data_IF_687612274477
#
_entry.id   IF_687612274477
#
_cell.length_a   1.000
_cell.length_b   1.000
_cell.length_c   1.000
_cell.angle_alpha   90.00
_cell.angle_beta   90.00
_cell.angle_gamma   90.00
#
_symmetry.space_group_name_H-M   'P 1'
#
loop_
_entity.id
_entity.type
_entity.pdbx_description
1 polymer ?
#
# COMPACT_ATOMS: atom_id res chain seq x y z
N UNK A 1 -19.34 35.35 -23.14
CA UNK A 1 -18.66 33.51 -23.90
C UNK A 1 -17.50 33.56 -22.82
N UNK A 2 -16.44 34.39 -22.95
CA UNK A 2 -15.39 34.32 -22.41
C UNK A 2 -15.10 34.11 -20.53
N UNK A 3 -16.43 34.21 -20.08
CA UNK A 3 -16.34 33.77 -18.29
C UNK A 3 -16.92 32.67 -18.69
N UNK A 4 -18.00 31.85 -19.37
CA UNK A 4 -18.73 30.55 -19.13
C UNK A 4 -17.34 29.92 -19.82
N UNK A 5 -16.83 30.01 -20.13
CA UNK A 5 -15.95 29.33 -20.49
C UNK A 5 -14.60 29.07 -19.47
N UNK A 6 -14.47 30.11 -18.92
CA UNK A 6 -13.17 30.04 -17.86
C UNK A 6 -13.79 29.26 -16.76
N UNK A 7 -15.06 29.49 -16.44
CA UNK A 7 -16.09 28.38 -15.48
C UNK A 7 -15.70 27.14 -15.92
N UNK A 8 -16.37 27.17 -16.70
CA UNK A 8 -16.09 25.22 -17.10
C UNK A 8 -14.42 25.10 -17.14
N UNK A 9 -13.62 25.63 -17.70
CA UNK A 9 -12.29 25.11 -17.57
C UNK A 9 -11.93 24.74 -15.91
N UNK A 10 -12.42 26.18 -15.14
CA UNK A 10 -11.92 25.84 -13.93
C UNK A 10 -12.80 24.51 -13.22
N UNK A 11 -14.32 24.60 -12.98
CA UNK A 11 -14.71 23.47 -12.97
C UNK A 11 -14.57 21.94 -13.51
N UNK A 12 -13.52 21.92 -14.38
CA UNK A 12 -13.00 20.86 -15.23
C UNK A 12 -12.21 20.58 -14.67
N UNK A 13 -11.17 22.10 -13.88
CA UNK A 13 -10.16 21.32 -13.35
C UNK A 13 -9.96 21.03 -12.26
N UNK A 14 -10.93 21.56 -11.21
CA UNK A 14 -11.70 21.31 -10.24
C UNK A 14 -11.79 20.02 -9.74
N UNK A 15 -13.11 19.00 -10.45
CA UNK A 15 -13.37 17.58 -11.07
C UNK A 15 -11.88 16.42 -11.09
N UNK A 16 -11.00 17.18 -11.95
CA UNK A 16 -9.75 16.24 -12.36
C UNK A 16 -8.68 16.08 -11.15
N UNK A 17 -9.27 17.37 -10.18
CA UNK A 17 -7.97 17.47 -9.00
C UNK A 17 -9.02 16.58 -7.91
N UNK A 18 -10.31 16.12 -7.74
CA UNK A 18 -11.19 15.11 -6.94
C UNK A 18 -10.21 13.80 -7.85
N UNK A 19 -10.45 13.21 -8.52
CA UNK A 19 -9.73 12.24 -9.01
C UNK A 19 -8.03 11.68 -8.91
N UNK A 20 -7.30 12.61 -8.10
CA UNK A 20 -6.21 12.01 -8.29
C UNK A 20 -5.67 11.94 -6.76
N UNK A 21 -6.88 11.64 -5.58
CA UNK A 21 -6.82 11.80 -4.34
C UNK A 21 -6.91 10.31 -3.67
N UNK A 22 -6.58 9.29 -4.83
CA UNK A 22 -5.74 7.96 -4.25
C UNK A 22 -4.17 7.99 -3.85
N UNK A 23 -4.64 7.97 -2.16
CA UNK A 23 -3.23 7.70 -1.68
C UNK A 23 -2.68 6.15 -2.07
N UNK A 24 -1.19 6.35 -2.32
CA UNK A 24 -0.64 4.77 -2.38
C UNK A 24 -1.43 3.46 -2.22
N UNK A 25 -2.38 3.16 -0.71
CA UNK A 25 -2.95 2.66 -0.36
C UNK A 25 -4.23 1.66 -1.10
N UNK A 26 -4.85 3.47 -1.62
CA UNK A 26 -5.82 3.05 -2.62
C UNK A 26 -5.94 2.67 -4.02
N UNK A 27 -4.49 2.65 -4.19
CA UNK A 27 -4.07 2.10 -5.58
C UNK A 27 -3.14 0.81 -5.24
N UNK A 28 -3.24 0.51 -4.37
CA UNK A 28 -3.04 -0.85 -4.31
C UNK A 28 -3.78 -1.66 -4.06
N UNK A 29 -4.97 -1.14 -2.71
CA UNK A 29 -6.34 -2.30 -3.12
C UNK A 29 -7.42 -2.06 -4.49
N UNK A 30 -7.58 -0.81 -4.21
CA UNK A 30 -8.28 -0.30 -5.40
C UNK A 30 -8.25 -1.26 -6.80
N UNK A 31 -7.18 -0.83 -7.39
CA UNK A 31 -6.51 -1.13 -8.82
C UNK A 31 -5.78 -2.52 -8.71
N UNK A 32 -5.70 -3.46 -7.88
CA UNK A 32 -4.72 -4.67 -7.87
C UNK A 32 -3.28 -4.02 -8.20
N UNK A 33 -2.88 -2.82 -7.39
CA UNK A 33 -1.59 -2.75 -7.29
C UNK A 33 -0.40 -3.87 -6.78
N UNK A 34 0.94 -3.91 -6.77
CA UNK A 34 1.72 -4.63 -6.07
C UNK A 34 2.29 -3.31 -5.17
N UNK A 35 2.65 -3.58 -4.05
CA UNK A 35 3.53 -2.32 -3.29
C UNK A 35 4.09 -3.56 -2.24
N UNK A 36 5.31 -2.66 -2.00
CA UNK A 36 6.34 -3.71 -1.50
C UNK A 36 6.44 -2.45 -0.08
N UNK A 37 6.68 -3.21 1.13
CA UNK A 37 7.44 -2.34 2.38
C UNK A 37 8.69 -3.35 3.11
N UNK A 38 9.45 -2.42 3.08
CA UNK A 38 10.61 -2.33 3.97
C UNK A 38 10.75 -2.61 5.38
N UNK A 39 10.50 -3.05 6.34
CA UNK A 39 10.32 -3.52 7.79
C UNK A 39 11.30 -2.18 8.45
N UNK A 40 11.32 -2.32 9.38
CA UNK A 40 12.32 -1.82 10.03
C UNK A 40 13.03 -2.80 10.36
N UNK A 41 14.78 -2.36 10.59
CA UNK A 41 15.62 -3.52 10.75
C UNK A 41 15.80 -4.18 12.18
N UNK A 42 15.55 -5.59 12.27
CA UNK A 42 15.31 -6.71 13.35
C UNK A 42 13.91 -6.83 13.92
N UNK A 43 13.07 -6.08 12.98
CA UNK A 43 11.47 -6.32 13.54
C UNK A 43 11.19 -7.76 12.49
N UNK A 44 10.02 -8.56 13.14
CA UNK A 44 9.84 -9.67 12.51
C UNK A 44 8.19 -9.46 12.21
N UNK A 45 7.52 -9.47 10.88
CA UNK A 45 6.40 -9.38 10.77
C UNK A 45 5.32 -10.50 11.46
N UNK A 46 4.19 -9.84 11.83
CA UNK A 46 3.68 -10.95 13.17
C UNK A 46 2.13 -10.84 12.47
N UNK A 47 1.45 -9.68 11.81
CA UNK A 47 -0.15 -10.07 11.35
C UNK A 47 0.03 -8.36 10.51
N UNK A 48 -0.67 -9.23 9.40
CA UNK A 48 -1.64 -8.39 8.30
C UNK A 48 -3.04 -8.13 8.30
N UNK A 49 -3.45 -7.21 8.51
CA UNK A 49 -4.81 -6.72 8.00
C UNK A 49 -4.98 -5.57 7.32
N UNK A 50 -6.49 -5.57 6.54
CA UNK A 50 -7.30 -4.74 5.43
C UNK A 50 -8.32 -4.27 6.73
N UNK A 51 -8.19 -2.51 6.48
CA UNK A 51 -9.46 -2.62 7.41
C UNK A 51 -9.82 -1.34 6.33
N UNK A 52 -11.07 -1.00 5.73
CA UNK A 52 -11.36 0.01 4.52
C UNK A 52 -10.15 0.73 3.62
N UNK A 53 -9.68 0.21 2.39
CA UNK A 53 -8.16 0.82 2.11
C UNK A 53 -6.95 1.30 2.71
N UNK A 54 -7.32 1.18 4.06
CA UNK A 54 -6.07 1.16 4.90
C UNK A 54 -5.29 -0.15 5.53
N UNK A 55 -3.96 -0.38 5.13
CA UNK A 55 -3.50 -1.77 5.43
C UNK A 55 -3.16 -1.32 6.78
N UNK A 56 -3.23 -2.42 7.75
CA UNK A 56 -2.64 -2.73 9.55
C UNK A 56 -1.43 -3.65 9.17
N UNK A 57 -0.86 -3.64 9.84
CA UNK A 57 0.69 -4.81 9.98
C UNK A 57 1.13 -4.51 11.09
N UNK A 58 1.24 -5.58 12.30
CA UNK A 58 1.86 -5.95 13.13
C UNK A 58 3.38 -6.31 13.26
N UNK A 59 4.35 -5.72 13.85
CA UNK A 59 5.55 -6.27 13.97
C UNK A 59 6.07 -6.38 15.43
N UNK A 60 6.87 -7.24 15.73
CA UNK A 60 7.50 -7.42 16.98
C UNK A 60 9.14 -7.70 16.54
N UNK A 61 9.82 -7.58 18.09
CA UNK A 61 11.09 -7.49 17.95
C UNK A 61 11.71 -9.14 17.51
N UNK A 62 12.57 -9.41 16.28
CA UNK A 62 13.05 -10.62 15.86
C UNK A 62 13.75 -11.16 16.87
N UNK A 63 13.56 -12.62 17.42
CA UNK A 63 14.70 -13.24 18.32
C UNK A 63 15.99 -13.42 17.26
N UNK A 64 16.69 -13.81 18.12
CA UNK A 64 18.33 -13.60 17.94
C UNK A 64 18.52 -14.97 17.10
N UNK A 65 17.93 -15.89 17.32
CA UNK A 65 18.06 -17.29 16.20
C UNK A 65 16.90 -17.13 14.63
N UNK A 66 16.25 -16.14 14.92
CA UNK A 66 15.22 -16.31 13.50
C UNK A 66 15.85 -15.13 12.67
N UNK A 67 15.60 -16.07 11.29
CA UNK A 67 16.58 -15.05 10.17
C UNK A 67 15.24 -14.39 9.57
N UNK A 68 15.76 -13.53 8.63
CA UNK A 68 14.12 -12.04 8.30
C UNK A 68 14.01 -13.28 6.78
N UNK A 69 12.40 -13.20 6.63
CA UNK A 69 12.12 -13.51 5.71
C UNK A 69 11.16 -12.53 5.08
N UNK A 70 10.42 -12.71 3.71
CA UNK A 70 9.81 -12.02 2.71
C UNK A 70 8.33 -13.01 2.53
N UNK A 71 7.87 -11.86 3.18
CA UNK A 71 6.02 -12.33 3.10
C UNK A 71 5.35 -11.81 1.86
N UNK A 72 4.60 -12.44 1.56
CA UNK A 72 3.73 -12.46 0.47
C UNK A 72 2.18 -12.31 0.88
N UNK A 73 1.75 -10.94 1.32
CA UNK A 73 0.23 -10.94 1.46
C UNK A 73 -0.37 -10.83 0.48
N UNK A 74 -1.90 -11.14 0.01
CA UNK A 74 -2.51 -10.92 -1.29
C UNK A 74 -4.02 -10.86 -0.48
N UNK A 75 -4.70 -10.14 -1.06
CA UNK A 75 -6.50 -10.03 -0.96
C UNK A 75 -6.88 -11.19 -1.69
N UNK A 76 -8.03 -11.65 -1.04
CA UNK A 76 -8.73 -12.81 -1.91
C UNK A 76 -10.58 -12.07 -1.80
N UNK A 77 -10.53 -12.03 -2.79
CA UNK A 77 -12.28 -11.13 -3.66
C UNK A 77 -12.89 -11.91 -4.31
N UNK A 78 -13.75 -12.85 -3.61
CA UNK A 78 -15.04 -13.28 -3.91
C UNK A 78 -15.61 -13.11 -5.41
N UNK A 79 -15.39 -11.96 -5.99
CA UNK A 79 -16.10 -11.05 -7.25
C UNK A 79 -14.96 -11.08 -8.48
N UNK A 80 -13.88 -11.83 -8.18
CA UNK A 80 -12.63 -11.84 -9.27
C UNK A 80 -11.81 -10.77 -9.90
N UNK A 81 -12.19 -9.80 -9.31
CA UNK A 81 -11.77 -8.31 -9.69
C UNK A 81 -10.24 -8.67 -9.08
N UNK A 82 -9.15 -8.06 -9.97
CA UNK A 82 -7.84 -7.77 -9.62
C UNK A 82 -7.38 -7.29 -7.77
N UNK A 83 -6.65 -8.49 -7.25
CA UNK A 83 -6.09 -8.63 -5.65
C UNK A 83 -5.37 -7.58 -5.54
N UNK A 84 -5.24 -6.84 -4.21
CA UNK A 84 -3.89 -6.22 -4.03
C UNK A 84 -3.01 -6.90 -3.78
N UNK A 85 -2.15 -6.77 -3.54
CA UNK A 85 -0.29 -7.60 -3.15
C UNK A 85 0.39 -6.65 -2.49
N UNK A 86 0.59 -7.67 -1.03
CA UNK A 86 1.83 -6.36 -0.54
C UNK A 86 3.04 -7.76 -0.66
N UNK A 87 4.08 -7.32 -0.41
CA UNK A 87 5.07 -7.82 -0.21
C UNK A 87 5.91 -7.35 0.84
N UNK A 88 6.13 -8.17 2.10
CA UNK A 88 7.25 -7.28 3.21
C UNK A 88 8.85 -8.10 2.78
N UNK A 89 9.77 -6.90 3.19
CA UNK A 89 10.86 -7.75 3.45
C UNK A 89 11.53 -6.99 4.76
N UNK A 90 11.59 -8.33 5.19
CA UNK A 90 12.75 -8.55 6.55
C UNK A 90 13.82 -8.11 6.50
N UNK A 91 14.56 -7.58 7.76
CA UNK A 91 15.89 -7.18 7.63
C UNK A 91 16.64 -7.16 8.63
N UNK A 92 17.79 -8.11 9.00
CA UNK A 92 18.98 -7.56 10.15
C UNK A 92 19.24 -6.11 10.33
N UNK A 93 19.44 -5.70 11.17
CA UNK A 93 20.60 -4.28 11.40
C UNK A 93 21.60 -5.04 11.17
N UNK A 94 22.26 -5.72 11.36
CA UNK A 94 23.72 -6.43 11.56
C UNK A 94 24.01 -7.56 10.36
N UNK A 95 23.37 -6.84 8.53
CA UNK A 95 23.62 -8.22 7.11
C UNK A 95 24.33 -7.51 6.81
N UNK A 96 25.52 -7.83 7.08
CA UNK A 96 26.78 -7.40 5.65
C UNK A 96 27.80 -7.55 6.52
N UNK A 97 28.35 -9.12 6.63
CA UNK A 97 29.39 -9.64 6.49
C UNK A 97 29.76 -10.75 5.93
#
# INVERSE_FOLDING_TARGET
MEEEMKIGNLVLGIFCLMLCSCTANCRAKNFGGKMAIDLPCDQKLFDVTWKEDNLWYAMRPMADDEKPETYRFVEESSLGAMEGTVIFHESRCRAEQ
#
